data_IF_479528189580
#
_entry.id   IF_479528189580
#
_cell.length_a   1.000
_cell.length_b   1.000
_cell.length_c   1.000
_cell.angle_alpha   90.00
_cell.angle_beta   90.00
_cell.angle_gamma   90.00
#
_symmetry.space_group_name_H-M   'P 1'
#
loop_
_entity.id
_entity.type
_entity.pdbx_description
1 polymer ?
#
# COMPACT_ATOMS: atom_id res chain seq x y z
N UNK A 1 29.37 -10.31 54.98
CA UNK A 1 28.18 -10.86 54.94
C UNK A 1 27.34 -9.53 54.47
N UNK A 2 26.83 -9.65 53.20
CA UNK A 2 25.06 -9.63 53.00
C UNK A 2 24.61 -8.62 53.79
N UNK A 3 23.36 -8.19 52.22
CA UNK A 3 22.64 -8.26 51.77
C UNK A 3 22.23 -7.94 50.46
N UNK A 4 21.84 -8.38 49.37
CA UNK A 4 21.62 -7.95 48.09
C UNK A 4 19.94 -7.59 48.45
N UNK A 5 19.67 -7.14 47.67
CA UNK A 5 18.38 -7.65 46.75
C UNK A 5 16.64 -6.49 46.83
N UNK A 6 16.63 -5.46 46.48
CA UNK A 6 15.20 -5.16 45.88
C UNK A 6 15.28 -4.60 44.10
N UNK A 7 15.26 -4.93 43.03
CA UNK A 7 13.54 -5.83 42.86
C UNK A 7 12.71 -5.09 42.14
N UNK A 8 13.31 -5.51 40.35
CA UNK A 8 13.15 -5.03 39.00
C UNK A 8 11.86 -5.87 38.51
N UNK A 9 10.63 -4.84 38.47
CA UNK A 9 9.28 -5.34 37.97
C UNK A 9 9.26 -3.80 37.06
N UNK A 10 9.04 -4.20 35.74
CA UNK A 10 8.27 -4.24 34.88
C UNK A 10 8.92 -4.80 33.65
N UNK A 11 8.24 -5.90 33.22
CA UNK A 11 8.40 -6.48 32.05
C UNK A 11 7.18 -6.39 31.06
N UNK A 12 7.51 -5.09 30.21
CA UNK A 12 6.02 -4.93 28.90
C UNK A 12 5.99 -6.35 27.82
N UNK A 13 5.04 -7.42 28.25
CA UNK A 13 4.12 -8.26 27.18
C UNK A 13 4.21 -7.86 26.12
N UNK A 14 5.19 -7.51 24.85
CA UNK A 14 5.12 -7.78 23.34
C UNK A 14 4.73 -9.06 23.24
N UNK A 15 2.94 -8.92 22.76
CA UNK A 15 2.47 -9.86 22.20
C UNK A 15 2.76 -9.79 20.70
N UNK A 16 3.17 -10.69 20.70
CA UNK A 16 3.85 -11.18 18.88
C UNK A 16 2.69 -11.41 18.28
N UNK A 17 1.76 -11.01 17.34
CA UNK A 17 1.13 -11.17 16.52
C UNK A 17 1.87 -11.98 15.14
N UNK A 18 1.99 -13.10 15.14
CA UNK A 18 1.97 -14.12 14.26
C UNK A 18 1.20 -14.31 12.83
N UNK A 19 1.32 -13.97 12.09
CA UNK A 19 0.75 -14.51 10.44
C UNK A 19 0.43 -15.95 10.49
N UNK A 20 -1.21 -16.42 10.87
CA UNK A 20 -1.14 -17.75 10.84
C UNK A 20 -1.42 -18.08 9.29
N UNK A 21 -0.14 -18.69 8.02
CA UNK A 21 0.09 -19.13 7.37
C UNK A 21 -0.65 -20.33 7.09
N UNK A 22 -1.97 -20.07 7.23
CA UNK A 22 -2.83 -21.65 6.80
C UNK A 22 -3.46 -21.84 5.17
N UNK A 23 -2.74 -22.45 4.34
CA UNK A 23 -3.43 -22.30 3.34
C UNK A 23 -4.77 -22.26 2.60
N UNK A 24 -5.94 -21.69 2.39
CA UNK A 24 -6.75 -21.11 2.03
C UNK A 24 -7.21 -20.17 1.21
N UNK A 25 -7.64 -20.61 -0.05
CA UNK A 25 -8.60 -19.70 -1.23
C UNK A 25 -8.05 -18.14 -0.87
N UNK A 26 -7.31 -17.65 -1.78
CA UNK A 26 -6.96 -16.06 -2.14
C UNK A 26 -8.28 -14.74 -2.83
N UNK A 27 -9.36 -15.17 -2.16
CA UNK A 27 -10.09 -15.17 -2.62
C UNK A 27 -10.76 -13.83 -1.23
N UNK A 28 -10.89 -13.04 -1.16
CA UNK A 28 -11.81 -11.97 -0.34
C UNK A 28 -11.17 -11.48 0.95
N UNK A 29 -9.70 -11.18 1.35
CA UNK A 29 -9.11 -10.85 2.47
C UNK A 29 -9.08 -9.62 1.84
N UNK A 30 -9.91 -8.30 1.98
CA UNK A 30 -9.83 -6.95 1.78
C UNK A 30 -8.90 -6.90 2.77
N UNK A 31 -8.22 -5.57 2.70
CA UNK A 31 -7.58 -4.84 4.24
C UNK A 31 -8.22 -3.91 5.25
N UNK A 32 -8.33 -5.17 5.95
CA UNK A 32 -9.62 -4.04 6.85
C UNK A 32 -8.64 -3.32 7.84
N UNK A 33 -8.89 -1.84 7.63
CA UNK A 33 -8.33 -0.76 8.60
C UNK A 33 -8.72 -1.02 9.67
N UNK A 34 -7.31 -0.73 11.13
CA UNK A 34 -7.89 -0.94 12.69
C UNK A 34 -8.74 0.70 12.51
N UNK A 35 -9.26 0.47 13.74
CA UNK A 35 -9.33 2.15 14.71
C UNK A 35 -8.01 2.49 15.04
N UNK A 36 -8.22 3.98 15.05
CA UNK A 36 -7.03 4.53 15.59
C UNK A 36 -7.68 5.41 16.80
N UNK A 37 -7.20 5.01 17.84
CA UNK A 37 -7.17 5.86 18.58
C UNK A 37 -6.47 7.27 19.11
N UNK A 38 -7.48 8.00 19.20
CA UNK A 38 -7.16 9.64 19.26
C UNK A 38 -7.46 10.42 20.52
N UNK A 39 -6.99 11.51 21.08
CA UNK A 39 -7.35 12.14 21.98
C UNK A 39 -8.46 12.97 22.06
N UNK A 40 -10.04 13.12 21.81
CA UNK A 40 -10.66 14.06 21.19
C UNK A 40 -10.93 14.64 22.75
N UNK A 41 -10.46 14.71 23.88
CA UNK A 41 -11.36 15.55 24.93
C UNK A 41 -11.46 17.16 24.46
N UNK A 42 -10.63 17.28 23.74
CA UNK A 42 -10.58 19.05 23.48
C UNK A 42 -11.60 19.40 22.31
N UNK A 43 -12.49 18.20 21.52
CA UNK A 43 -13.14 18.45 20.36
C UNK A 43 -14.47 19.12 20.54
N UNK A 44 -14.58 19.57 20.16
CA UNK A 44 -16.27 19.82 20.16
C UNK A 44 -16.56 20.07 18.57
N UNK A 45 -18.37 20.56 19.12
CA UNK A 45 -19.45 19.84 17.94
C UNK A 45 -19.27 21.21 17.04
N UNK A 46 -19.11 21.24 15.58
CA UNK A 46 -19.29 21.83 14.50
C UNK A 46 -20.32 23.05 14.44
N UNK A 47 -20.12 24.78 14.92
CA UNK A 47 -20.67 25.35 14.97
C UNK A 47 -21.98 25.65 13.27
N UNK A 48 -23.03 25.01 13.13
CA UNK A 48 -23.99 25.32 12.22
C UNK A 48 -24.92 26.51 11.92
N UNK A 49 -24.49 27.53 12.99
CA UNK A 49 -25.06 28.52 12.64
C UNK A 49 -24.77 29.40 10.91
N UNK A 50 -25.57 30.10 10.72
CA UNK A 50 -25.97 31.35 9.62
C UNK A 50 -24.09 31.93 9.63
N UNK A 51 -23.93 31.91 8.43
CA UNK A 51 -22.71 32.59 7.87
C UNK A 51 -22.51 33.90 8.63
N UNK A 52 -20.99 34.65 9.27
CA UNK A 52 -21.04 35.84 9.74
C UNK A 52 -21.47 36.61 8.77
N UNK A 53 -21.22 37.87 9.13
CA UNK A 53 -21.31 39.53 8.15
C UNK A 53 -19.52 39.32 7.45
N UNK A 54 -19.65 39.16 6.34
CA UNK A 54 -18.11 39.64 5.95
C UNK A 54 -17.70 41.01 5.33
N UNK A 55 -18.37 41.79 5.13
CA UNK A 55 -18.50 42.84 4.55
C UNK A 55 -18.56 42.77 2.80
N UNK A 56 -18.35 44.49 2.55
CA UNK A 56 -18.04 44.36 1.09
C UNK A 56 -16.43 44.74 0.21
N UNK A 57 -15.95 43.38 -0.40
CA UNK A 57 -14.54 43.83 -0.96
C UNK A 57 -14.24 44.59 -1.59
N UNK A 58 -15.40 45.03 -2.75
CA UNK A 58 -15.61 45.81 -3.31
C UNK A 58 -15.48 47.53 -2.38
N UNK A 59 -16.03 47.15 -1.34
CA UNK A 59 -15.91 48.95 -0.82
C UNK A 59 -14.87 50.14 -0.73
N UNK A 60 -14.72 51.30 -1.37
CA UNK A 60 -13.86 52.44 -1.04
C UNK A 60 -13.64 52.55 0.35
N UNK A 61 -12.31 52.34 1.02
CA UNK A 61 -12.24 52.56 2.36
C UNK A 61 -11.87 54.17 2.61
N UNK A 62 -12.42 54.89 3.47
CA UNK A 62 -12.22 56.20 3.29
C UNK A 62 -11.24 56.20 4.47
N UNK A 63 -10.42 57.52 4.88
CA UNK A 63 -9.60 57.56 5.91
C UNK A 63 -10.39 57.41 6.86
N UNK A 64 -11.71 58.26 6.82
CA UNK A 64 -12.92 58.05 8.17
C UNK A 64 -13.43 56.53 8.64
N UNK A 65 -13.57 55.93 7.46
CA UNK A 65 -13.51 54.68 7.74
C UNK A 65 -12.95 53.79 8.14
N UNK A 66 -11.50 54.20 8.07
CA UNK A 66 -10.06 53.52 8.38
C UNK A 66 -9.96 53.36 9.54
N UNK A 67 -9.61 54.90 10.27
CA UNK A 67 -10.04 55.75 12.00
C UNK A 67 -10.90 54.82 12.90
N UNK A 68 -12.26 54.53 12.27
CA UNK A 68 -13.34 54.46 12.54
C UNK A 68 -13.40 52.61 13.14
N UNK A 69 -12.71 51.77 11.84
CA UNK A 69 -12.61 50.89 12.06
C UNK A 69 -11.61 50.36 13.23
N UNK A 70 -10.05 51.17 13.32
CA UNK A 70 -9.44 50.87 13.91
C UNK A 70 -9.67 51.51 15.73
N UNK A 71 -10.76 52.31 15.91
CA UNK A 71 -11.43 52.60 17.34
C UNK A 71 -11.86 51.54 18.02
N UNK A 72 -12.69 50.78 17.01
CA UNK A 72 -13.93 49.65 17.14
C UNK A 72 -12.79 48.58 16.98
N UNK A 73 -11.79 48.06 16.68
CA UNK A 73 -11.13 47.00 16.84
C UNK A 73 -9.99 47.44 18.19
N UNK A 74 -9.49 48.31 18.57
CA UNK A 74 -9.44 48.84 19.80
C UNK A 74 -10.53 48.53 20.96
N UNK A 75 -11.50 48.99 20.64
CA UNK A 75 -12.77 48.38 22.06
C UNK A 75 -12.54 46.87 22.01
N UNK A 76 -12.46 46.23 20.63
CA UNK A 76 -12.77 44.89 20.39
C UNK A 76 -11.83 44.21 21.53
N UNK A 77 -10.18 44.55 21.44
CA UNK A 77 -8.98 43.86 21.84
C UNK A 77 -9.36 44.06 23.60
N UNK A 78 -9.88 45.29 23.81
CA UNK A 78 -10.34 45.61 24.95
C UNK A 78 -11.05 44.72 26.02
N UNK A 79 -12.43 44.32 24.74
CA UNK A 79 -13.47 43.46 25.51
C UNK A 79 -12.71 42.20 25.48
N UNK A 80 -11.93 41.77 24.52
CA UNK A 80 -10.87 40.12 24.76
C UNK A 80 -10.36 39.70 25.73
N UNK A 81 -9.90 40.94 26.64
CA UNK A 81 -8.63 41.29 27.53
C UNK A 81 -9.63 41.16 28.80
N UNK A 82 -10.61 41.82 28.61
CA UNK A 82 -11.87 41.51 29.63
C UNK A 82 -12.32 39.82 29.77
N UNK A 83 -12.47 39.33 28.68
CA UNK A 83 -13.04 38.37 28.53
C UNK A 83 -14.43 38.01 27.99
N UNK A 84 -14.94 39.41 27.28
CA UNK A 84 -16.07 39.48 26.48
C UNK A 84 -16.35 39.15 25.52
N UNK A 85 -15.90 37.86 25.23
CA UNK A 85 -15.77 37.68 23.43
C UNK A 85 -16.68 38.18 22.47
N UNK A 86 -18.15 37.95 23.21
CA UNK A 86 -19.56 37.99 22.62
C UNK A 86 -19.17 39.36 21.89
N UNK A 87 -18.89 40.36 22.76
CA UNK A 87 -18.92 42.03 22.85
C UNK A 87 -18.22 42.47 21.80
N UNK A 88 -16.54 41.40 22.10
CA UNK A 88 -15.26 41.61 21.11
C UNK A 88 -16.05 40.90 19.30
N UNK A 89 -16.78 40.21 19.23
CA UNK A 89 -17.08 40.05 18.12
C UNK A 89 -17.97 41.12 17.12
N UNK A 90 -18.98 41.59 18.22
CA UNK A 90 -19.82 42.82 17.68
C UNK A 90 -19.08 44.01 17.30
N UNK A 91 -18.43 44.68 18.14
CA UNK A 91 -17.60 45.54 17.64
C UNK A 91 -16.37 45.13 16.39
N UNK A 92 -15.62 43.82 16.43
CA UNK A 92 -15.06 43.41 14.83
C UNK A 92 -16.09 43.61 13.95
N UNK A 93 -17.10 42.77 14.05
CA UNK A 93 -18.05 42.90 12.69
C UNK A 93 -18.28 44.29 12.10
N UNK A 94 -18.61 45.59 13.50
CA UNK A 94 -18.42 46.45 12.71
C UNK A 94 -17.49 47.15 12.10
N UNK A 95 -15.83 46.83 12.77
CA UNK A 95 -15.08 47.06 12.04
C UNK A 95 -15.03 46.66 10.74
N UNK A 96 -15.46 45.44 10.32
CA UNK A 96 -14.75 44.98 9.22
C UNK A 96 -16.15 45.31 8.05
N UNK A 97 -17.26 45.49 8.60
CA UNK A 97 -18.05 46.28 7.48
C UNK A 97 -17.66 48.01 7.06
N UNK A 98 -17.06 48.44 7.67
CA UNK A 98 -15.99 49.49 7.80
C UNK A 98 -14.69 49.60 6.59
N UNK A 99 -14.15 48.56 6.97
CA UNK A 99 -13.07 48.18 6.23
C UNK A 99 -12.39 46.99 6.11
N UNK A 100 -13.00 46.80 5.14
CA UNK A 100 -13.21 44.85 4.61
C UNK A 100 -12.36 44.11 4.15
N UNK A 101 -11.23 45.16 4.10
CA UNK A 101 -9.79 44.60 3.46
C UNK A 101 -8.04 45.07 4.55
N UNK A 102 -9.12 44.46 5.52
CA UNK A 102 -7.79 44.67 6.77
C UNK A 102 -8.29 42.94 7.35
N UNK A 103 -6.83 42.26 6.86
CA UNK A 103 -6.63 41.27 7.62
C UNK A 103 -6.68 40.96 9.06
N UNK A 104 -6.01 41.73 9.89
CA UNK A 104 -5.95 41.81 11.04
C UNK A 104 -7.54 41.83 11.89
N UNK A 105 -8.36 42.76 11.45
CA UNK A 105 -9.59 42.41 11.84
C UNK A 105 -10.47 41.27 11.87
N UNK A 106 -10.51 40.56 10.49
CA UNK A 106 -10.96 38.97 10.47
C UNK A 106 -9.80 38.12 11.41
N UNK A 107 -8.55 38.32 11.57
CA UNK A 107 -7.93 37.31 12.45
C UNK A 107 -8.11 37.59 13.76
N UNK A 108 -8.38 38.80 14.38
CA UNK A 108 -8.78 39.12 16.16
C UNK A 108 -10.34 38.65 15.89
N UNK A 109 -11.08 38.82 15.12
CA UNK A 109 -12.49 37.85 15.08
C UNK A 109 -12.73 36.23 14.94
N UNK A 110 -11.68 35.74 14.86
CA UNK A 110 -11.36 34.74 14.32
C UNK A 110 -11.33 33.66 15.69
N UNK A 111 -9.96 34.60 16.26
CA UNK A 111 -9.76 34.20 17.59
C UNK A 111 -10.84 34.58 19.07
N UNK A 112 -11.68 35.52 18.36
CA UNK A 112 -12.86 35.59 19.32
C UNK A 112 -13.68 34.71 18.95
N UNK A 113 -13.58 34.06 18.02
CA UNK A 113 -14.91 32.99 17.96
C UNK A 113 -14.39 31.54 18.26
N UNK A 114 -12.66 31.58 17.94
CA UNK A 114 -12.13 30.54 18.73
C UNK A 114 -12.81 30.47 20.41
N UNK A 115 -12.36 31.48 21.07
CA UNK A 115 -13.14 31.54 22.26
C UNK A 115 -14.18 31.28 22.80
N UNK A 116 -15.58 31.15 22.03
CA UNK A 116 -16.64 31.14 22.19
C UNK A 116 -17.09 29.55 21.18
N UNK A 117 -16.28 29.09 21.37
CA UNK A 117 -16.76 27.75 20.72
C UNK A 117 -17.18 27.83 19.51
N UNK A 118 -16.94 28.27 18.69
CA UNK A 118 -17.47 28.43 17.08
C UNK A 118 -16.43 28.57 16.00
N UNK A 119 -16.15 27.12 15.90
CA UNK A 119 -15.27 26.71 14.92
C UNK A 119 -15.18 26.86 13.50
N UNK A 120 -16.07 26.83 13.05
CA UNK A 120 -16.14 26.92 11.25
C UNK A 120 -16.78 28.60 11.05
N UNK A 121 -17.25 29.59 12.21
CA UNK A 121 -17.14 31.04 11.84
C UNK A 121 -15.78 31.43 12.17
N UNK A 122 -14.86 30.55 13.10
CA UNK A 122 -13.32 31.29 13.39
C UNK A 122 -12.48 30.83 11.63
N UNK A 123 -12.92 29.71 11.24
CA UNK A 123 -12.33 29.28 9.91
C UNK A 123 -12.33 29.95 8.85
N UNK A 124 -13.88 30.43 8.66
CA UNK A 124 -14.38 31.08 7.34
C UNK A 124 -13.48 32.71 7.34
N UNK A 125 -12.94 33.37 8.74
CA UNK A 125 -12.42 34.66 9.19
C UNK A 125 -11.35 34.69 9.06
N UNK A 126 -10.40 33.66 9.59
CA UNK A 126 -8.74 32.78 9.62
C UNK A 126 -8.69 32.95 7.69
N UNK A 127 -9.27 32.07 7.02
CA UNK A 127 -9.71 32.21 5.41
C UNK A 127 -9.62 33.41 4.65
N UNK A 128 -10.45 34.05 5.29
CA UNK A 128 -10.76 35.70 4.69
C UNK A 128 -9.69 36.48 5.39
N UNK A 129 -8.88 36.48 5.89
CA UNK A 129 -7.64 37.24 6.80
C UNK A 129 -6.48 36.60 6.23
N UNK A 130 -6.32 35.59 5.65
CA UNK A 130 -5.13 34.53 4.69
C UNK A 130 -5.45 34.95 3.23
N UNK A 131 -6.27 35.19 2.98
CA UNK A 131 -6.87 35.75 1.11
C UNK A 131 -5.77 37.26 1.30
N UNK A 132 -6.56 37.68 2.51
CA UNK A 132 -5.74 39.13 2.48
C UNK A 132 -3.89 39.71 2.83
N UNK A 133 -3.76 39.03 3.67
CA UNK A 133 -2.23 38.59 4.06
C UNK A 133 -2.21 37.37 3.99
N UNK A 134 -1.19 36.74 3.10
CA UNK A 134 -0.93 35.37 3.30
C UNK A 134 0.29 35.22 4.41
N UNK A 135 0.87 36.13 4.76
CA UNK A 135 2.31 36.01 5.44
C UNK A 135 1.33 36.19 6.85
N UNK A 136 0.24 36.62 7.37
CA UNK A 136 -0.52 36.83 8.59
C UNK A 136 -0.34 35.19 9.72
N UNK A 137 0.85 35.45 10.71
CA UNK A 137 0.69 34.09 11.58
C UNK A 137 -0.68 34.22 12.21
N UNK A 138 -1.21 35.40 12.60
CA UNK A 138 -2.40 35.21 13.72
C UNK A 138 -3.59 34.87 12.89
N UNK A 139 -3.70 34.67 11.99
CA UNK A 139 -4.53 33.96 10.79
C UNK A 139 -4.50 32.70 10.78
N UNK A 140 -3.18 31.97 10.50
CA UNK A 140 -2.70 30.52 10.81
C UNK A 140 -3.01 29.97 12.29
N UNK A 141 -2.60 30.82 13.25
CA UNK A 141 -2.84 30.26 14.53
C UNK A 141 -4.53 30.10 14.51
N UNK A 142 -5.22 31.06 14.22
CA UNK A 142 -6.74 30.99 14.78
C UNK A 142 -6.90 30.30 13.89
N UNK A 143 -7.09 29.64 12.61
CA UNK A 143 -7.65 28.73 11.91
C UNK A 143 -7.27 27.00 12.62
N UNK A 144 -5.80 27.27 12.43
CA UNK A 144 -5.13 25.36 13.49
C UNK A 144 -5.60 25.59 14.47
N UNK A 145 -5.93 26.50 15.28
CA UNK A 145 -6.94 26.53 16.75
C UNK A 145 -8.13 25.59 16.35
N UNK A 146 -9.16 26.81 15.57
CA UNK A 146 -10.48 26.48 14.48
C UNK A 146 -10.35 24.68 14.28
N UNK A 147 -9.40 24.42 13.53
CA UNK A 147 -9.59 22.93 13.22
C UNK A 147 -8.96 22.15 13.91
N UNK A 148 -8.24 22.34 15.11
CA UNK A 148 -8.14 21.37 16.36
C UNK A 148 -9.08 21.18 17.16
N UNK A 149 -10.03 22.20 17.29
CA UNK A 149 -11.52 21.81 17.82
C UNK A 149 -12.58 21.28 17.03
N UNK A 150 -12.37 20.58 15.90
CA UNK A 150 -12.90 20.15 14.80
C UNK A 150 -12.48 18.40 14.84
N UNK A 151 -11.50 18.57 15.44
CA UNK A 151 -10.68 16.91 14.95
C UNK A 151 -9.53 16.78 14.24
N UNK A 152 -9.62 17.93 13.47
CA UNK A 152 -8.49 17.92 11.90
C UNK A 152 -7.29 18.34 12.20
N UNK A 153 -6.39 17.40 12.90
CA UNK A 153 -5.53 17.35 13.09
C UNK A 153 -4.33 17.37 12.55
N UNK A 154 -4.40 16.77 11.34
CA UNK A 154 -3.72 16.96 10.14
C UNK A 154 -3.32 18.42 9.91
N UNK A 155 -4.76 19.06 9.23
CA UNK A 155 -4.47 20.38 9.21
C UNK A 155 -4.30 21.42 10.27
N UNK A 156 -4.76 21.47 11.35
CA UNK A 156 -4.60 22.30 12.47
C UNK A 156 -2.30 22.25 12.61
N UNK A 157 -1.87 20.85 13.12
CA UNK A 157 -0.28 21.05 13.09
C UNK A 157 0.24 21.74 11.99
N UNK A 158 -0.32 21.73 10.57
CA UNK A 158 -0.19 22.57 9.51
C UNK A 158 0.10 23.71 9.77
N UNK A 159 -0.99 24.20 10.25
CA UNK A 159 -1.43 25.51 10.22
C UNK A 159 -0.59 26.22 11.25
N UNK A 160 -0.22 25.69 12.55
CA UNK A 160 -0.06 25.87 13.69
C UNK A 160 1.62 26.09 13.51
N UNK A 161 2.11 25.04 12.77
CA UNK A 161 3.71 25.06 12.80
C UNK A 161 4.33 26.41 11.74
N UNK A 162 3.01 27.07 10.62
CA UNK A 162 3.22 27.76 9.84
C UNK A 162 3.12 29.00 10.53
N UNK A 163 2.41 28.95 11.49
CA UNK A 163 2.27 29.98 12.79
C UNK A 163 3.27 30.16 13.41
N UNK A 164 4.01 29.68 13.78
CA UNK A 164 5.35 29.08 14.93
C UNK A 164 6.54 29.92 13.73
N UNK A 165 6.27 29.22 13.04
CA UNK A 165 7.16 29.96 12.38
C UNK A 165 7.63 31.33 11.41
N UNK A 166 6.49 31.69 11.25
CA UNK A 166 5.97 33.33 11.06
C UNK A 166 6.07 34.29 12.34
N UNK A 167 5.40 33.61 13.17
CA UNK A 167 5.72 34.48 14.64
C UNK A 167 5.50 33.41 15.53
N UNK A 168 6.51 33.52 16.50
CA UNK A 168 6.94 32.93 17.51
C UNK A 168 5.91 32.55 18.97
N UNK A 169 4.78 32.36 19.07
CA UNK A 169 4.19 32.41 20.06
C UNK A 169 3.90 31.20 21.11
N UNK A 170 4.33 31.10 22.94
CA UNK A 170 4.25 30.56 23.79
C UNK A 170 2.41 29.43 23.78
N UNK A 171 1.69 30.22 23.47
CA UNK A 171 0.30 29.84 23.15
C UNK A 171 0.23 28.16 22.28
N UNK A 172 0.76 29.32 21.05
CA UNK A 172 0.64 28.46 19.98
C UNK A 172 2.25 27.47 19.98
N UNK A 173 3.02 27.16 20.88
CA UNK A 173 3.51 25.68 21.24
C UNK A 173 3.19 24.71 22.04
N UNK A 174 2.52 25.50 23.35
CA UNK A 174 1.22 24.87 24.28
C UNK A 174 -0.08 23.80 22.85
N UNK A 175 -0.58 24.40 22.27
CA UNK A 175 -1.40 23.96 21.26
C UNK A 175 -0.99 22.61 20.78
N UNK A 176 0.47 22.77 19.99
CA UNK A 176 1.28 21.87 19.23
C UNK A 176 1.87 20.52 19.85
N UNK A 177 1.86 20.94 20.81
CA UNK A 177 1.86 19.61 22.29
C UNK A 177 0.68 18.88 22.16
N UNK A 178 -0.50 19.28 22.36
CA UNK A 178 -1.74 18.45 22.28
C UNK A 178 -2.28 17.71 20.86
N UNK A 179 -2.02 18.54 19.82
CA UNK A 179 -2.31 18.01 18.45
C UNK A 179 -1.28 17.52 17.56
N UNK A 180 0.09 17.36 17.54
CA UNK A 180 1.10 16.54 17.00
C UNK A 180 0.53 15.44 17.53
N UNK A 181 0.39 14.73 18.57
CA UNK A 181 -0.07 13.21 18.60
C UNK A 181 -0.60 13.04 17.72
N UNK A 182 -1.68 13.29 18.01
CA UNK A 182 -3.06 13.07 16.98
C UNK A 182 -2.57 12.95 15.60
N UNK A 183 -2.22 14.10 15.07
CA UNK A 183 -1.42 14.01 13.58
C UNK A 183 -0.59 12.96 13.34
N UNK A 184 0.22 12.64 14.11
CA UNK A 184 1.37 11.74 14.07
C UNK A 184 0.73 10.35 13.86
N UNK A 185 -0.16 9.66 14.74
CA UNK A 185 -1.16 8.53 14.63
C UNK A 185 -1.95 8.55 13.45
N UNK A 186 -2.51 9.60 12.64
CA UNK A 186 -3.30 9.50 11.60
C UNK A 186 -2.30 9.19 10.32
N UNK A 187 -0.89 10.29 9.95
CA UNK A 187 0.04 10.04 9.69
C UNK A 187 0.68 8.30 9.24
N UNK A 188 1.16 7.72 10.40
CA UNK A 188 1.74 6.35 10.82
C UNK A 188 0.46 5.69 10.18
N UNK A 189 -0.69 5.38 10.67
CA UNK A 189 -1.65 4.78 10.35
C UNK A 189 -1.76 4.32 8.70
N UNK A 190 -1.85 5.76 8.37
CA UNK A 190 -2.21 5.88 6.66
C UNK A 190 -1.12 5.49 6.02
N UNK A 191 0.20 5.91 6.32
CA UNK A 191 1.54 5.20 6.22
C UNK A 191 1.32 3.34 6.44
N UNK A 192 1.39 2.65 7.39
CA UNK A 192 0.98 1.46 7.14
C UNK A 192 0.26 0.93 6.39
N UNK A 193 -1.23 1.61 5.97
CA UNK A 193 -2.01 0.86 5.76
C UNK A 193 -2.03 0.91 3.70
N UNK A 194 -1.51 2.25 3.01
CA UNK A 194 -0.83 1.93 2.04
C UNK A 194 0.30 1.39 1.48
N UNK A 195 1.13 0.95 2.59
CA UNK A 195 2.27 -0.06 2.40
C UNK A 195 1.75 -1.73 2.45
N UNK A 196 0.49 -2.13 3.13
CA UNK A 196 0.10 -3.24 2.75
C UNK A 196 -0.56 -2.91 1.73
N UNK A 197 -1.01 -2.14 1.52
CA UNK A 197 -2.06 -2.23 -0.26
C UNK A 197 -1.13 -2.29 -1.27
N UNK A 198 0.21 -1.74 -1.01
CA UNK A 198 1.01 -1.85 -2.33
C UNK A 198 1.62 -3.11 -2.56
N UNK A 199 2.19 -3.69 -1.10
CA UNK A 199 2.57 -4.83 -1.33
C UNK A 199 1.88 -6.34 -1.43
N UNK A 200 0.38 -5.87 -1.30
CA UNK A 200 -0.53 -6.71 -1.49
C UNK A 200 -0.56 -6.78 -3.39
N UNK A 201 -1.14 -5.87 -3.86
CA UNK A 201 -0.81 -5.66 -5.19
C UNK A 201 0.92 -6.24 -6.32
N UNK A 202 1.52 -5.55 -5.66
CA UNK A 202 3.04 -6.25 -6.38
C UNK A 202 2.47 -7.77 -5.98
N UNK A 203 2.52 -8.23 -5.21
CA UNK A 203 2.17 -9.90 -4.72
C UNK A 203 1.03 -10.16 -5.83
N UNK A 204 0.15 -9.53 -6.15
CA UNK A 204 -1.08 -10.39 -7.01
C UNK A 204 -0.44 -9.76 -8.43
N UNK A 205 0.70 -8.77 -8.67
CA UNK A 205 0.83 -8.21 -9.83
C UNK A 205 2.26 -9.70 -10.59
N UNK A 206 3.14 -10.15 -9.10
CA UNK A 206 4.10 -11.14 -9.22
C UNK A 206 3.37 -12.69 -9.55
N UNK A 207 2.31 -13.03 -8.95
CA UNK A 207 1.39 -14.12 -9.05
C UNK A 207 0.95 -14.31 -10.42
N UNK A 208 0.05 -12.90 -10.86
CA UNK A 208 0.04 -13.15 -12.25
C UNK A 208 0.52 -13.16 -13.22
N UNK A 209 1.91 -12.11 -13.52
CA UNK A 209 3.17 -12.28 -14.22
C UNK A 209 3.53 -14.20 -14.27
N UNK A 210 3.58 -14.27 -13.07
CA UNK A 210 4.21 -16.12 -12.91
C UNK A 210 3.23 -16.59 -13.48
N UNK A 211 1.72 -16.95 -13.47
CA UNK A 211 0.78 -17.33 -14.48
C UNK A 211 0.95 -17.28 -15.47
N UNK A 212 0.97 -16.24 -15.95
CA UNK A 212 1.15 -15.85 -17.36
C UNK A 212 2.56 -16.59 -17.68
N UNK A 213 3.54 -16.41 -17.38
CA UNK A 213 5.09 -16.98 -18.06
C UNK A 213 4.96 -18.76 -18.14
N UNK A 214 3.67 -19.14 -16.68
CA UNK A 214 3.76 -20.54 -16.77
C UNK A 214 3.09 -21.43 -18.04
N UNK A 215 1.76 -20.33 -18.20
CA UNK A 215 0.88 -20.31 -19.12
C UNK A 215 1.84 -20.47 -20.57
N UNK A 216 2.21 -19.44 -21.05
CA UNK A 216 3.63 -19.60 -21.96
C UNK A 216 4.08 -20.57 -22.62
N UNK A 217 5.18 -20.79 -20.91
CA UNK A 217 5.89 -21.90 -21.09
C UNK A 217 4.60 -23.33 -21.40
N UNK A 218 3.90 -23.54 -21.04
CA UNK A 218 2.88 -24.54 -21.25
C UNK A 218 2.09 -24.34 -22.40
N UNK A 219 2.07 -23.35 -23.07
CA UNK A 219 1.66 -23.03 -24.68
C UNK A 219 2.47 -23.56 -25.71
N UNK A 220 4.24 -23.79 -24.97
CA UNK A 220 5.42 -23.96 -25.89
C UNK A 220 5.20 -25.53 -26.57
N UNK A 221 4.38 -26.44 -25.92
CA UNK A 221 3.93 -28.10 -25.66
C UNK A 221 2.39 -27.50 -26.51
N UNK A 222 2.60 -29.05 -27.37
CA UNK A 222 1.55 -29.21 -28.25
C UNK A 222 1.30 -30.69 -27.19
N UNK A 223 -0.14 -30.38 -26.75
CA UNK A 223 -0.36 -31.38 -25.28
C UNK A 223 -1.05 -32.39 -26.47
N UNK A 224 -0.72 -34.18 -25.93
CA UNK A 224 -0.72 -34.80 -26.37
C UNK A 224 0.05 -35.83 -28.00
N UNK A 225 0.96 -35.07 -27.99
CA UNK A 225 2.18 -35.12 -29.21
C UNK A 225 3.62 -35.22 -28.41
N UNK A 226 4.24 -36.22 -29.17
CA UNK A 226 6.02 -36.64 -29.03
C UNK A 226 6.53 -35.59 -29.57
N UNK A 227 7.51 -34.86 -29.09
CA UNK A 227 7.87 -33.88 -29.85
C UNK A 227 9.45 -34.47 -30.01
N UNK A 228 10.10 -34.80 -31.42
CA UNK A 228 11.00 -35.22 -31.88
C UNK A 228 12.77 -34.53 -32.01
N UNK A 229 13.60 -34.37 -31.11
CA UNK A 229 14.50 -33.70 -31.10
C UNK A 229 15.40 -34.18 -31.85
N UNK A 230 16.31 -33.52 -32.34
CA UNK A 230 17.92 -33.61 -33.38
C UNK A 230 19.41 -32.99 -32.90
N UNK A 231 18.95 -32.35 -31.82
CA UNK A 231 20.57 -32.08 -30.95
C UNK A 231 20.09 -32.13 -29.41
N UNK A 232 21.18 -31.39 -28.91
CA UNK A 232 20.82 -31.70 -27.35
C UNK A 232 20.61 -30.15 -26.79
N UNK A 233 20.85 -28.97 -27.60
CA UNK A 233 20.64 -28.03 -27.51
C UNK A 233 18.73 -28.30 -27.42
N UNK A 234 18.14 -28.29 -28.59
CA UNK A 234 16.69 -28.47 -28.60
C UNK A 234 16.17 -29.36 -27.36
N UNK A 235 16.96 -30.63 -26.66
CA UNK A 235 16.45 -30.79 -25.52
C UNK A 235 16.50 -30.47 -24.10
N UNK A 236 17.53 -29.70 -23.94
CA UNK A 236 17.85 -29.16 -23.22
C UNK A 236 16.97 -27.26 -23.01
N UNK A 237 16.62 -26.80 -24.19
CA UNK A 237 15.38 -25.95 -24.36
C UNK A 237 14.38 -26.66 -24.08
N UNK A 238 14.14 -27.53 -24.44
CA UNK A 238 12.63 -28.22 -23.98
C UNK A 238 12.25 -28.52 -22.82
N UNK A 239 13.43 -29.13 -21.43
CA UNK A 239 13.59 -29.56 -20.68
C UNK A 239 13.44 -28.48 -19.69
N UNK A 240 14.78 -26.90 -20.23
CA UNK A 240 13.72 -25.71 -19.55
C UNK A 240 12.39 -25.05 -19.41
N UNK A 241 11.90 -25.30 -20.61
CA UNK A 241 10.61 -24.92 -20.32
C UNK A 241 9.71 -26.37 -19.79
N UNK A 242 10.02 -27.14 -20.01
CA UNK A 242 9.10 -27.96 -19.16
C UNK A 242 8.76 -27.66 -17.63
N UNK A 243 10.21 -27.65 -17.14
CA UNK A 243 10.46 -26.75 -15.69
C UNK A 243 9.93 -25.83 -15.43
N UNK A 244 9.93 -24.54 -16.35
CA UNK A 244 9.23 -23.35 -16.15
C UNK A 244 7.92 -23.52 -15.95
N UNK A 245 7.01 -24.55 -16.59
CA UNK A 245 5.98 -25.21 -16.68
C UNK A 245 5.12 -25.88 -15.67
N UNK A 246 6.35 -26.29 -14.96
CA UNK A 246 6.23 -27.40 -13.99
C UNK A 246 5.13 -28.49 -14.27
N UNK A 247 5.87 -29.33 -15.86
CA UNK A 247 5.28 -29.95 -16.16
C UNK A 247 6.39 -31.48 -16.09
N UNK A 248 5.66 -32.78 -16.07
CA UNK A 248 6.61 -33.99 -16.21
C UNK A 248 7.23 -33.87 -17.72
N UNK A 249 8.22 -34.17 -17.69
CA UNK A 249 9.20 -34.03 -19.06
C UNK A 249 9.51 -35.67 -19.34
N UNK A 250 9.29 -36.65 -19.96
CA UNK A 250 9.63 -37.81 -20.29
C UNK A 250 10.47 -37.83 -21.71
N UNK A 251 12.01 -38.14 -21.45
CA UNK A 251 12.96 -38.20 -22.30
C UNK A 251 12.91 -39.79 -22.98
N UNK A 252 12.67 -39.80 -24.01
CA UNK A 252 13.20 -41.25 -24.81
C UNK A 252 14.02 -41.40 -25.99
N UNK A 253 14.60 -42.14 -25.60
CA UNK A 253 15.84 -42.73 -26.70
C UNK A 253 15.77 -43.92 -27.31
N UNK A 254 16.20 -43.33 -28.38
CA UNK A 254 15.73 -44.75 -29.42
C UNK A 254 16.36 -44.36 -30.95
N UNK A 255 16.53 -45.44 -31.31
CA UNK A 255 17.37 -45.37 -32.63
C UNK A 255 15.86 -46.10 -34.10
N UNK A 256 16.39 -45.80 -35.14
CA UNK A 256 15.67 -46.28 -36.30
C UNK A 256 15.61 -48.25 -36.42
N UNK A 257 17.22 -47.99 -36.00
CA UNK A 257 17.82 -49.57 -36.45
C UNK A 257 17.69 -50.85 -34.90
N UNK A 258 16.70 -50.38 -34.30
CA UNK A 258 16.69 -51.09 -32.85
C UNK A 258 15.40 -51.19 -32.98
N UNK A 259 15.14 -52.74 -33.27
CA UNK A 259 14.37 -53.42 -33.39
C UNK A 259 12.71 -53.12 -31.96
N UNK A 260 13.39 -53.34 -30.66
CA UNK A 260 12.47 -53.24 -29.61
C UNK A 260 11.99 -51.40 -29.60
N UNK A 261 12.75 -50.29 -30.46
CA UNK A 261 12.58 -48.82 -30.00
C UNK A 261 11.17 -49.30 -31.58
N UNK A 262 11.29 -49.96 -32.10
CA UNK A 262 10.15 -49.95 -33.06
C UNK A 262 8.40 -50.46 -32.91
N UNK A 263 8.81 -51.20 -32.23
CA UNK A 263 7.11 -51.84 -30.86
C UNK A 263 7.12 -50.89 -30.06
N UNK A 264 7.73 -49.96 -29.12
CA UNK A 264 7.07 -49.36 -28.23
C UNK A 264 7.02 -47.91 -28.53
N UNK A 265 7.25 -47.25 -29.68
CA UNK A 265 7.16 -46.24 -30.41
C UNK A 265 5.34 -46.15 -30.47
N UNK A 266 4.98 -46.53 -31.25
CA UNK A 266 3.72 -46.11 -31.12
C UNK A 266 3.23 -46.24 -29.56
N UNK A 267 2.97 -47.04 -28.76
CA UNK A 267 2.87 -47.01 -27.48
C UNK A 267 3.00 -45.85 -26.84
N UNK A 268 3.80 -45.12 -27.00
CA UNK A 268 4.74 -43.92 -26.29
C UNK A 268 3.52 -42.80 -26.76
N UNK A 269 3.70 -42.69 -28.24
CA UNK A 269 2.70 -41.93 -29.02
C UNK A 269 1.07 -41.95 -28.45
N UNK A 270 0.65 -43.10 -28.53
CA UNK A 270 -0.41 -43.38 -27.17
C UNK A 270 -0.42 -42.83 -26.19
N UNK A 271 0.64 -43.06 -25.24
CA UNK A 271 0.79 -42.45 -23.94
C UNK A 271 0.86 -40.96 -23.90
N UNK A 272 1.38 -40.21 -25.37
CA UNK A 272 1.10 -39.03 -25.33
C UNK A 272 -0.03 -38.16 -24.88
N UNK A 273 -0.45 -39.10 -26.07
CA UNK A 273 -2.39 -38.74 -25.82
C UNK A 273 -3.35 -39.31 -24.85
N UNK A 274 -2.93 -40.13 -23.71
CA UNK A 274 -3.44 -40.33 -22.91
C UNK A 274 -3.06 -39.39 -21.80
N UNK A 275 -1.87 -38.49 -21.64
CA UNK A 275 -1.03 -37.88 -20.61
C UNK A 275 -1.04 -36.57 -21.01
N UNK A 276 -1.91 -35.60 -21.84
CA UNK A 276 -1.48 -34.33 -22.55
C UNK A 276 -0.66 -33.28 -21.55
N UNK A 277 -0.62 -33.36 -20.60
CA UNK A 277 -0.24 -32.55 -19.62
C UNK A 277 1.24 -32.95 -19.42
N UNK A 278 2.10 -34.41 -20.22
CA UNK A 278 3.17 -34.33 -19.69
C UNK A 278 4.13 -34.31 -21.23
N UNK A 279 5.12 -33.83 -21.37
CA UNK A 279 5.71 -33.37 -22.31
C UNK A 279 6.65 -34.92 -22.80
N UNK A 280 6.47 -35.14 -23.85
CA UNK A 280 7.00 -36.20 -24.60
C UNK A 280 8.40 -35.81 -25.41
N UNK A 281 9.33 -36.14 -25.38
CA UNK A 281 10.72 -35.92 -25.97
C UNK A 281 11.30 -36.88 -26.24
N UNK A 282 11.21 -37.45 -28.23
CA UNK A 282 11.80 -38.70 -28.07
C UNK A 282 13.27 -38.09 -28.99
N UNK A 283 14.38 -38.77 -28.63
CA UNK A 283 15.65 -38.14 -29.05
C UNK A 283 16.25 -39.73 -29.87
N UNK A 284 16.55 -39.47 -31.15
CA UNK A 284 17.37 -40.39 -31.86
C UNK A 284 18.41 -39.81 -31.46
N UNK A 285 19.16 -41.86 -31.37
CA UNK A 285 20.84 -41.05 -30.57
C UNK A 285 21.33 -41.45 -31.77
N UNK A 286 21.05 -41.26 -33.43
CA UNK A 286 21.91 -41.34 -34.35
C UNK A 286 21.99 -40.21 -34.88
N UNK A 287 20.86 -39.26 -34.34
CA UNK A 287 21.00 -37.71 -34.62
C UNK A 287 21.49 -37.39 -33.51
N UNK A 288 21.25 -36.88 -32.02
CA UNK A 288 21.99 -36.52 -31.12
C UNK A 288 22.83 -37.25 -30.27
N UNK A 289 23.80 -37.96 -30.92
CA UNK A 289 24.87 -38.70 -29.87
C UNK A 289 26.02 -37.95 -28.43
N UNK A 290 25.65 -37.26 -28.77
CA UNK A 290 26.28 -36.09 -27.68
C UNK A 290 25.53 -35.83 -26.57
N UNK A 291 23.81 -36.28 -26.91
CA UNK A 291 22.50 -36.12 -25.88
C UNK A 291 22.69 -37.42 -25.40
N UNK A 292 22.78 -38.41 -26.00
CA UNK A 292 22.65 -39.78 -25.56
C UNK A 292 23.49 -39.91 -24.71
N UNK A 293 25.09 -39.99 -25.25
CA UNK A 293 26.31 -39.44 -23.57
C UNK A 293 26.31 -38.51 -22.74
N UNK A 294 25.36 -37.28 -22.70
CA UNK A 294 25.37 -36.73 -20.98
C UNK A 294 23.93 -37.42 -20.76
N UNK A 295 23.59 -38.32 -21.02
CA UNK A 295 22.12 -38.72 -20.72
C UNK A 295 22.74 -39.77 -19.89
N UNK A 296 23.58 -40.93 -20.18
CA UNK A 296 24.49 -41.78 -19.84
C UNK A 296 24.03 -43.16 -20.45
N UNK A 297 23.35 -42.95 -21.52
CA UNK A 297 22.65 -43.84 -21.94
C UNK A 297 23.45 -44.93 -22.71
N UNK A 298 22.77 -46.37 -22.28
CA UNK A 298 24.04 -47.44 -22.45
C UNK A 298 23.51 -48.17 -23.27
N UNK A 299 21.96 -47.64 -23.27
CA UNK A 299 20.86 -49.28 -24.10
C UNK A 299 19.56 -48.58 -24.67
N UNK A 300 19.21 -48.59 -25.34
CA UNK A 300 17.71 -47.96 -26.25
C UNK A 300 16.91 -49.17 -26.26
N UNK A 301 15.77 -49.28 -25.55
CA UNK A 301 14.81 -47.71 -25.57
C UNK A 301 15.61 -47.56 -24.04
N UNK A 302 15.46 -46.28 -23.89
CA UNK A 302 15.72 -45.99 -22.18
C UNK A 302 14.33 -44.49 -22.24
N UNK A 303 14.23 -44.30 -21.24
CA UNK A 303 13.10 -43.27 -20.63
C UNK A 303 13.99 -42.48 -19.29
N UNK A 304 13.95 -41.37 -19.66
CA UNK A 304 14.10 -40.54 -18.09
C UNK A 304 12.96 -39.43 -17.58
N UNK A 305 12.93 -39.87 -16.49
CA UNK A 305 11.37 -39.07 -16.29
C UNK A 305 12.39 -37.83 -15.58
N UNK A 306 11.86 -36.64 -15.71
CA UNK A 306 12.36 -35.46 -15.43
C UNK A 306 11.56 -34.10 -14.84
N UNK A 307 11.51 -33.82 -13.45
CA UNK A 307 10.84 -33.48 -12.81
C UNK A 307 11.08 -31.83 -12.25
N UNK A 308 11.03 -30.73 -12.00
CA UNK A 308 11.47 -29.18 -11.49
C UNK A 308 13.03 -29.52 -12.27
N UNK A 309 13.14 -29.86 -13.30
CA UNK A 309 14.33 -29.89 -13.70
C UNK A 309 15.32 -30.93 -13.62
N UNK A 310 15.19 -31.76 -12.27
CA UNK A 310 15.54 -33.02 -11.63
C UNK A 310 15.38 -34.51 -12.15
N UNK A 311 15.78 -35.25 -12.75
CA UNK A 311 15.87 -36.77 -13.21
C UNK A 311 15.43 -37.45 -11.47
N UNK A 312 14.21 -37.92 -12.04
CA UNK A 312 13.41 -38.66 -10.79
C UNK A 312 13.11 -39.99 -10.59
N UNK A 313 13.30 -40.30 -12.20
CA UNK A 313 13.29 -41.68 -12.65
C UNK A 313 14.20 -41.72 -13.41
N UNK A 314 14.33 -43.31 -13.70
CA UNK A 314 14.93 -43.90 -15.01
C UNK A 314 14.11 -45.05 -15.35
N UNK A 315 14.14 -46.10 -16.90
CA UNK A 315 13.19 -47.13 -16.87
C UNK A 315 14.01 -47.16 -18.60
N UNK A 316 14.86 -48.82 -18.28
CA UNK A 316 15.29 -49.26 -19.47
C UNK A 316 14.35 -50.34 -20.27
N UNK A 317 14.06 -50.19 -21.32
CA UNK A 317 13.51 -51.70 -21.44
C UNK A 317 11.88 -51.58 -22.49
N UNK A 318 11.34 -52.17 -23.02
CA UNK A 318 9.89 -52.07 -24.10
C UNK A 318 8.47 -51.92 -22.94
N UNK A 319 8.55 -52.46 -21.77
CA UNK A 319 7.02 -52.61 -21.09
C UNK A 319 6.61 -51.32 -21.03
N UNK A 320 5.92 -51.35 -22.23
CA UNK A 320 4.62 -49.79 -21.74
C UNK A 320 3.73 -49.66 -20.28
N UNK A 321 3.68 -50.42 -19.77
CA UNK A 321 3.07 -50.71 -18.24
C UNK A 321 3.59 -50.35 -17.40
N UNK A 322 4.92 -50.43 -17.61
CA UNK A 322 5.72 -50.10 -16.49
C UNK A 322 6.52 -48.54 -16.83
N UNK A 323 6.78 -47.88 -17.93
CA UNK A 323 6.59 -46.77 -18.34
C UNK A 323 4.88 -46.04 -17.92
N UNK A 324 4.23 -46.41 -17.93
CA UNK A 324 2.79 -45.73 -17.88
C UNK A 324 2.37 -45.89 -16.56
N UNK A 325 2.80 -46.31 -15.96
CA UNK A 325 2.89 -46.57 -14.23
C UNK A 325 3.54 -45.98 -13.21
N UNK A 326 4.84 -45.27 -14.08
CA UNK A 326 5.83 -44.41 -13.82
C UNK A 326 5.32 -42.91 -13.94
N UNK A 327 4.42 -42.56 -14.98
CA UNK A 327 4.32 -41.45 -15.69
C UNK A 327 2.86 -41.34 -14.54
N UNK A 328 2.41 -41.79 -13.43
CA UNK A 328 1.15 -42.07 -12.39
C UNK A 328 1.49 -41.64 -11.74
N UNK A 329 3.22 -42.11 -11.62
CA UNK A 329 3.75 -41.71 -9.81
C UNK A 329 4.78 -40.79 -10.05
N UNK A 330 4.82 -39.93 -11.51
CA UNK A 330 5.32 -38.80 -11.27
C UNK A 330 4.65 -37.54 -11.40
N UNK A 331 3.21 -37.73 -12.25
CA UNK A 331 2.61 -36.52 -12.71
C UNK A 331 1.71 -36.06 -12.17
N UNK A 332 1.11 -36.32 -10.72
CA UNK A 332 0.72 -36.14 -9.70
C UNK A 332 1.77 -34.63 -9.16
#
# INVERSE_FOLDING_TARGET
MGKNGEGNQDAEEFESIKPNLSGGDVSNDDIIESDIELDNSDVVEPDNDSPQKMGDPSLEVTEDNQEAAQLLKAKAINAMTDGKFAEAVDHLTEAVLLNPKSAILYANRANAFVKLNKPNAAIRDADAALQINPDLAKGYKARGMARAMLGLWEEAVSDLHVASRLDFDEETGSILKKVEPNAKKIEEHRRKYELLRKEKELKKIELEKKRQQDAEAAAAFKDGEVIELDSRKDLEEKLNAAKKASRLAIIYFTAKWCGPCRYVSPEITSLAKKYPKVVFLKVDIDKSSDAAIAWNVSSIPSFFYVKNGKEVEKFVGVDKNTVEMKIVQHAG
#
